data_IF_924540927986
#
_entry.id   IF_924540927986
#
_cell.length_a   1.000
_cell.length_b   1.000
_cell.length_c   1.000
_cell.angle_alpha   90.00
_cell.angle_beta   90.00
_cell.angle_gamma   90.00
#
_symmetry.space_group_name_H-M   'P 1'
#
loop_
_entity.id
_entity.type
_entity.pdbx_description
1 polymer ?
#
# COMPACT_ATOMS: atom_id res chain seq x y z
N UNK A 1 13.26 2.63 13.03
CA UNK A 1 12.25 2.03 12.06
C UNK A 1 11.65 2.62 11.15
N UNK A 2 11.85 2.36 9.45
CA UNK A 2 11.44 2.86 8.32
C UNK A 2 12.19 3.71 7.46
N UNK A 3 13.32 3.91 8.13
CA UNK A 3 14.41 5.37 7.30
C UNK A 3 15.43 4.08 6.22
N UNK A 4 15.09 2.62 6.49
CA UNK A 4 16.04 2.02 4.91
C UNK A 4 14.94 2.12 4.42
N UNK A 5 13.14 1.90 4.32
CA UNK A 5 12.63 1.58 3.48
C UNK A 5 12.60 3.11 2.52
N UNK A 6 11.93 2.65 1.01
CA UNK A 6 12.09 3.62 -0.20
C UNK A 6 10.89 5.17 0.49
N UNK A 7 9.46 4.46 1.18
CA UNK A 7 8.88 5.58 1.73
C UNK A 7 10.26 6.34 2.65
N UNK A 8 10.79 5.99 3.28
CA UNK A 8 11.65 6.68 4.44
C UNK A 8 11.08 6.47 5.51
N UNK A 9 10.04 6.21 5.65
CA UNK A 9 9.20 6.13 7.10
C UNK A 9 8.07 4.88 7.23
N UNK A 10 7.64 4.81 8.19
CA UNK A 10 6.63 3.35 8.01
C UNK A 10 5.18 3.95 7.77
N UNK A 11 4.22 3.38 7.09
CA UNK A 11 3.33 3.81 6.21
C UNK A 11 2.31 3.69 7.85
N UNK A 12 1.27 4.43 7.10
CA UNK A 12 0.23 5.08 8.46
C UNK A 12 -1.41 4.08 7.57
N UNK A 13 -1.90 3.74 9.06
CA UNK A 13 -3.30 2.30 8.65
C UNK A 13 -4.25 3.74 7.42
N UNK A 14 -4.40 4.71 7.48
CA UNK A 14 -5.04 5.17 6.54
C UNK A 14 -4.79 4.83 5.03
N UNK A 15 -3.26 4.84 4.93
CA UNK A 15 -2.79 4.58 3.35
C UNK A 15 -3.17 3.03 2.83
N UNK A 16 -3.30 2.01 4.49
CA UNK A 16 -3.61 1.02 3.73
C UNK A 16 -5.22 1.20 3.89
N UNK A 17 -6.21 1.23 4.56
CA UNK A 17 -7.80 1.97 3.90
C UNK A 17 -7.99 2.50 3.12
N UNK A 18 -7.05 3.30 2.82
CA UNK A 18 -7.29 4.38 1.03
C UNK A 18 -7.32 3.32 0.29
N UNK A 19 -6.41 1.99 0.37
CA UNK A 19 -6.14 1.47 -1.16
C UNK A 19 -7.14 0.09 -0.56
N UNK A 20 -8.07 0.06 0.42
CA UNK A 20 -9.28 -1.09 0.66
C UNK A 20 -10.17 -0.34 0.04
N UNK A 21 -10.30 0.92 0.13
CA UNK A 21 -11.67 1.53 -0.41
C UNK A 21 -11.34 1.80 -1.79
N UNK A 22 -10.14 2.00 -2.63
CA UNK A 22 -9.89 1.94 -3.79
C UNK A 22 -10.40 0.26 -4.40
N UNK A 23 -10.00 -0.94 -4.11
CA UNK A 23 -10.57 -2.10 -4.64
C UNK A 23 -12.17 -1.66 -3.85
N UNK A 24 -12.52 -1.22 -3.21
CA UNK A 24 -13.98 -1.63 -3.49
C UNK A 24 -14.61 -0.88 -4.36
N UNK A 25 -14.11 0.16 -4.76
CA UNK A 25 -14.78 1.69 -5.31
C UNK A 25 -14.68 1.33 -6.95
N UNK A 26 -13.46 0.15 -7.06
CA UNK A 26 -13.48 0.24 -8.60
C UNK A 26 -13.56 -1.02 -9.48
N UNK A 27 -15.29 -1.75 -9.56
CA UNK A 27 -16.01 -2.79 -9.95
C UNK A 27 -14.85 -3.98 -10.79
N UNK A 28 -14.03 -3.28 -11.83
CA UNK A 28 -13.46 -3.99 -12.77
C UNK A 28 -11.74 -4.20 -12.18
N UNK A 29 -11.34 -3.54 -11.19
CA UNK A 29 -9.76 -3.95 -10.95
C UNK A 29 -10.48 -4.98 -9.91
N UNK A 30 -9.88 -6.61 -10.69
CA UNK A 30 -9.99 -7.85 -9.61
C UNK A 30 -8.62 -8.64 -10.33
N UNK A 31 -8.35 -9.75 -9.73
CA UNK A 31 -7.19 -10.21 -10.08
C UNK A 31 -5.69 -9.96 -9.55
N UNK A 32 -6.07 -8.54 -8.85
CA UNK A 32 -4.92 -7.96 -8.71
C UNK A 32 -4.66 -7.89 -7.40
N UNK A 33 -3.33 -7.42 -7.30
CA UNK A 33 -2.88 -6.79 -6.06
C UNK A 33 -2.23 -5.90 -5.64
N UNK A 34 -2.87 -4.96 -4.75
CA UNK A 34 -2.25 -3.87 -4.38
C UNK A 34 -1.09 -4.15 -3.38
N UNK A 35 -0.12 -3.44 -3.69
CA UNK A 35 1.04 -3.41 -2.37
C UNK A 35 1.15 -2.22 -1.81
N UNK A 36 1.28 -2.31 -0.36
CA UNK A 36 0.91 -0.78 0.55
C UNK A 36 2.04 -1.05 1.61
N UNK A 37 3.56 -1.51 1.12
CA UNK A 37 4.30 -1.92 2.13
C UNK A 37 5.48 -0.48 2.07
N UNK A 38 5.23 0.59 1.21
CA UNK A 38 6.21 1.71 1.42
C UNK A 38 7.32 1.48 0.87
N UNK A 39 7.64 -0.07 0.20
CA UNK A 39 8.61 -0.31 -0.73
C UNK A 39 9.48 -1.22 -0.08
N UNK A 40 9.26 -1.62 0.75
CA UNK A 40 9.24 -3.27 1.38
C UNK A 40 10.07 -3.80 0.61
N UNK A 41 8.84 -4.36 0.05
CA UNK A 41 9.34 -6.30 -0.98
C UNK A 41 10.15 -5.36 -2.26
N UNK A 42 11.20 -4.25 -2.38
CA UNK A 42 11.88 -3.61 -3.17
C UNK A 42 12.92 -3.43 -2.88
N UNK A 43 13.41 -3.54 -1.42
CA UNK A 43 14.77 -3.88 -0.63
C UNK A 43 15.51 -4.54 -0.02
#
# INVERSE_FOLDING_TARGET
IGSGLLLGRVGRAEEAASAALFCMSNPYVTGSVVVVDGGTSLV
#
